data_IF_180732412079
#
_entry.id   IF_180732412079
#
_cell.length_a   1.000
_cell.length_b   1.000
_cell.length_c   1.000
_cell.angle_alpha   90.00
_cell.angle_beta   90.00
_cell.angle_gamma   90.00
#
_symmetry.space_group_name_H-M   'P 1'
#
loop_
_entity.id
_entity.type
_entity.pdbx_description
1 polymer ?
#
# COMPACT_ATOMS: atom_id res chain seq x y z
N UNK A 1 20.77 45.21 12.77
CA UNK A 1 19.25 43.77 12.59
C UNK A 1 19.48 43.61 11.16
N UNK A 2 19.86 44.49 10.24
CA UNK A 2 19.49 44.27 8.96
C UNK A 2 19.27 43.19 8.08
N UNK A 3 20.81 42.58 8.64
CA UNK A 3 21.03 41.00 7.85
C UNK A 3 21.03 39.96 7.95
N UNK A 4 19.93 39.94 9.20
CA UNK A 4 18.86 38.97 9.49
C UNK A 4 18.23 38.75 8.62
N UNK A 5 17.02 39.59 8.45
CA UNK A 5 15.87 39.84 7.76
C UNK A 5 15.99 39.20 5.97
N UNK A 6 17.28 39.84 5.53
CA UNK A 6 17.81 39.31 4.22
C UNK A 6 17.79 37.82 4.06
N UNK A 7 18.47 36.86 4.96
CA UNK A 7 18.17 35.78 4.90
C UNK A 7 17.25 34.74 5.53
N UNK A 8 16.41 35.22 5.90
CA UNK A 8 15.12 34.77 6.40
C UNK A 8 14.42 34.53 5.00
N UNK A 9 14.03 35.96 4.59
CA UNK A 9 13.55 36.62 2.74
C UNK A 9 14.19 35.12 1.45
N UNK A 10 15.45 34.92 1.86
CA UNK A 10 16.23 34.18 0.71
C UNK A 10 15.57 32.70 1.08
N UNK A 11 15.29 32.18 2.01
CA UNK A 11 14.89 30.81 2.72
C UNK A 11 13.82 30.88 2.05
N UNK A 12 12.79 31.80 2.63
CA UNK A 12 11.47 31.62 2.20
C UNK A 12 11.09 31.29 0.49
N UNK A 13 12.11 32.41 -0.02
CA UNK A 13 11.85 32.30 -1.54
C UNK A 13 12.46 30.98 -1.89
N UNK A 14 13.38 30.28 -1.71
CA UNK A 14 13.75 29.24 -2.27
C UNK A 14 12.93 27.93 -1.73
N UNK A 15 12.13 27.81 -0.44
CA UNK A 15 10.74 26.99 -0.08
C UNK A 15 10.03 27.02 -1.18
N UNK A 16 9.43 28.25 -1.64
CA UNK A 16 8.52 28.28 -2.44
C UNK A 16 8.77 28.00 -3.89
N UNK A 17 9.81 28.01 -4.34
CA UNK A 17 10.18 27.21 -5.58
C UNK A 17 10.26 26.15 -5.66
N UNK A 18 10.55 25.29 -4.52
CA UNK A 18 10.92 23.82 -4.71
C UNK A 18 8.87 23.47 -4.41
N UNK A 19 8.68 24.22 -3.74
CA UNK A 19 7.15 23.92 -4.07
C UNK A 19 6.48 23.87 -5.42
N UNK A 20 6.73 24.68 -6.09
CA UNK A 20 6.07 24.90 -7.91
C UNK A 20 6.81 23.79 -8.40
N UNK A 21 8.03 22.68 -8.31
CA UNK A 21 8.66 21.78 -8.93
C UNK A 21 7.86 20.68 -8.72
N UNK A 22 6.94 20.60 -7.49
CA UNK A 22 6.11 19.08 -7.12
C UNK A 22 5.06 19.20 -7.81
N UNK A 23 4.60 20.42 -8.78
CA UNK A 23 3.41 20.49 -9.34
C UNK A 23 3.91 19.90 -11.05
N UNK A 24 4.95 19.75 -11.29
CA UNK A 24 5.59 19.38 -12.74
C UNK A 24 6.15 18.08 -12.77
N UNK A 25 5.95 17.14 -11.84
CA UNK A 25 6.25 15.62 -11.95
C UNK A 25 5.57 14.59 -11.50
N UNK A 26 4.73 14.40 -12.67
CA UNK A 26 3.88 13.12 -12.83
C UNK A 26 4.60 12.37 -14.09
N UNK A 27 5.26 12.03 -13.79
CA UNK A 27 5.00 10.64 -14.47
C UNK A 27 6.19 9.57 -14.45
N UNK A 28 6.35 8.17 -13.95
CA UNK A 28 6.98 6.93 -13.79
C UNK A 28 8.28 6.69 -13.39
N UNK A 29 8.85 5.81 -12.72
CA UNK A 29 9.56 4.72 -12.48
C UNK A 29 11.10 6.27 -11.87
N UNK A 30 11.16 7.08 -11.60
CA UNK A 30 12.06 7.71 -10.75
C UNK A 30 11.37 7.87 -9.43
N UNK A 31 11.21 7.25 -8.91
CA UNK A 31 10.14 7.52 -7.53
C UNK A 31 10.60 6.78 -5.92
N UNK A 32 11.53 5.99 -6.06
CA UNK A 32 12.64 5.57 -5.45
C UNK A 32 13.35 6.59 -4.52
N UNK A 33 14.11 6.77 -5.58
CA UNK A 33 15.22 7.23 -5.33
C UNK A 33 14.58 8.95 -4.95
N UNK A 34 14.09 9.25 -5.79
CA UNK A 34 13.25 10.69 -5.00
C UNK A 34 12.61 10.73 -4.40
N UNK A 35 11.87 9.34 -3.61
CA UNK A 35 11.18 9.25 -2.45
C UNK A 35 12.04 9.34 -0.93
N UNK A 36 13.39 8.96 -1.75
CA UNK A 36 14.66 8.97 0.07
C UNK A 36 15.44 10.20 -0.25
N UNK A 37 15.42 10.77 -0.99
CA UNK A 37 15.75 12.31 -1.41
C UNK A 37 14.77 13.19 -0.58
N UNK A 38 13.12 13.21 -0.94
CA UNK A 38 12.22 13.95 -0.66
C UNK A 38 12.71 13.90 1.20
N UNK A 39 12.35 12.31 1.50
CA UNK A 39 12.70 12.01 3.29
C UNK A 39 14.15 12.53 3.92
N UNK A 40 14.94 12.61 3.28
CA UNK A 40 15.90 13.67 3.54
C UNK A 40 16.02 15.24 3.60
N UNK A 41 15.09 15.76 2.97
CA UNK A 41 14.29 16.77 3.05
C UNK A 41 13.47 17.72 3.51
N UNK A 42 12.99 16.84 4.11
CA UNK A 42 11.94 16.90 5.40
C UNK A 42 12.28 16.52 6.66
N UNK A 43 13.50 15.82 6.83
CA UNK A 43 14.16 15.75 7.96
C UNK A 43 15.01 16.84 8.19
N UNK A 44 15.85 17.81 7.28
CA UNK A 44 16.37 18.43 6.90
C UNK A 44 15.51 19.57 7.65
N UNK A 45 14.54 20.30 6.93
CA UNK A 45 13.32 21.07 7.30
C UNK A 45 13.10 20.91 8.74
N UNK A 46 12.73 19.78 9.33
CA UNK A 46 12.38 19.45 10.30
C UNK A 46 13.37 19.94 11.16
N UNK A 47 14.81 19.95 11.27
CA UNK A 47 15.73 20.40 11.95
C UNK A 47 15.74 21.74 11.83
N UNK A 48 15.95 22.26 10.75
CA UNK A 48 16.11 23.64 10.37
C UNK A 48 15.39 24.59 11.16
N UNK A 49 13.53 24.08 10.93
CA UNK A 49 12.52 24.79 12.14
C UNK A 49 13.07 24.50 13.74
N UNK A 50 13.31 23.65 14.01
CA UNK A 50 14.12 23.51 15.46
C UNK A 50 14.81 24.23 16.03
N UNK A 51 15.98 24.70 14.59
CA UNK A 51 17.07 25.67 15.38
C UNK A 51 16.38 26.84 14.98
N UNK A 52 15.41 27.22 14.03
CA UNK A 52 14.63 28.69 14.08
C UNK A 52 13.93 28.90 15.03
N UNK A 53 12.87 27.59 15.66
CA UNK A 53 12.59 28.07 17.14
C UNK A 53 13.55 28.12 18.04
N UNK A 54 14.83 27.69 18.27
CA UNK A 54 15.24 27.93 19.22
C UNK A 54 16.09 29.38 19.45
N UNK A 55 16.53 29.68 18.04
CA UNK A 55 17.23 30.86 17.89
C UNK A 55 16.25 31.89 18.30
N UNK A 56 14.44 32.07 17.74
CA UNK A 56 13.48 33.02 18.15
C UNK A 56 13.39 32.80 20.11
N UNK A 57 13.67 31.93 20.48
CA UNK A 57 13.12 31.79 21.76
C UNK A 57 14.51 32.60 22.17
N UNK A 58 15.59 32.25 22.05
CA UNK A 58 16.96 32.94 22.52
C UNK A 58 16.95 34.29 22.99
N UNK A 59 16.49 34.74 21.13
CA UNK A 59 16.38 36.14 20.73
C UNK A 59 15.36 37.12 21.86
N UNK A 60 14.17 36.27 21.86
CA UNK A 60 13.20 36.70 22.98
C UNK A 60 13.53 36.66 23.97
N UNK A 61 14.77 36.06 24.85
CA UNK A 61 14.83 35.75 26.15
C UNK A 61 16.00 36.84 26.22
N UNK A 62 16.61 37.17 24.91
CA UNK A 62 17.75 38.15 25.15
C UNK A 62 17.03 39.29 25.30
N UNK A 63 16.29 39.76 24.65
CA UNK A 63 15.27 40.98 24.96
C UNK A 63 14.44 41.28 25.62
N UNK A 64 13.95 40.04 26.57
CA UNK A 64 13.27 40.53 27.59
C UNK A 64 14.16 40.61 29.03
N UNK A 65 15.37 39.99 28.87
CA UNK A 65 16.56 40.85 29.53
C UNK A 65 16.88 41.60 29.80
N UNK A 66 17.48 42.06 28.26
CA UNK A 66 17.92 44.13 27.83
C UNK A 66 16.85 44.76 28.85
N UNK A 67 15.34 44.53 28.34
CA UNK A 67 14.68 45.84 28.71
C UNK A 67 14.24 45.43 30.26
N UNK A 68 14.06 44.39 30.87
CA UNK A 68 14.11 44.39 32.43
C UNK A 68 15.83 45.31 33.23
N UNK A 69 16.98 45.15 32.48
CA UNK A 69 17.81 45.29 32.48
C UNK A 69 17.90 47.25 32.56
N UNK A 70 17.45 47.46 31.40
CA UNK A 70 17.61 48.95 31.12
C UNK A 70 16.16 49.32 32.20
N UNK A 71 15.32 48.56 32.57
CA UNK A 71 13.72 49.70 33.00
C UNK A 71 14.95 49.58 34.64
N UNK A 72 15.45 48.56 35.16
CA UNK A 72 15.77 48.37 36.76
C UNK A 72 17.28 49.57 36.25
N UNK A 73 17.81 50.07 35.43
CA UNK A 73 18.94 50.68 35.34
C UNK A 73 19.14 51.74 35.45
N UNK A 74 17.60 52.90 34.83
CA UNK A 74 17.01 53.96 34.91
C UNK A 74 16.29 54.16 35.78
N UNK A 75 15.85 53.33 36.68
CA UNK A 75 15.17 53.79 38.39
C UNK A 75 16.63 53.80 39.17
N UNK A 76 17.45 52.75 39.02
CA UNK A 76 18.56 53.07 40.14
C UNK A 76 19.55 54.46 39.56
N UNK A 77 19.77 54.59 38.73
CA UNK A 77 19.97 56.19 38.53
C UNK A 77 19.44 57.37 39.17
N UNK A 78 18.34 57.26 38.96
CA UNK A 78 17.58 58.65 39.88
C UNK A 78 17.72 58.23 41.45
N UNK A 79 17.98 57.45 41.85
CA UNK A 79 18.47 57.02 43.16
C UNK A 79 19.85 57.51 43.91
N UNK A 80 21.25 57.11 42.99
CA UNK A 80 22.32 57.38 43.58
C UNK A 80 22.84 58.61 43.68
N UNK A 81 22.29 59.70 42.87
CA UNK A 81 22.34 61.76 42.73
C UNK A 81 21.87 62.29 43.48
N UNK A 82 21.12 62.03 44.82
CA UNK A 82 20.69 62.92 45.90
C UNK A 82 20.66 62.29 47.32
N UNK A 83 21.17 62.87 47.64
CA UNK A 83 20.92 62.75 49.46
C UNK A 83 19.89 63.17 49.89
N UNK A 84 18.73 61.62 49.74
CA UNK A 84 17.67 62.18 50.08
C UNK A 84 17.26 61.32 51.22
N UNK A 85 16.97 61.83 52.10
CA UNK A 85 16.41 61.83 53.59
C UNK A 85 15.44 60.59 53.01
N UNK A 86 14.84 59.57 52.82
CA UNK A 86 13.49 59.12 52.58
C UNK A 86 12.52 58.92 53.82
N UNK A 87 11.54 59.86 52.82
CA UNK A 87 10.29 60.01 53.72
C UNK A 87 9.68 59.00 53.93
N UNK A 88 8.57 58.82 55.14
CA UNK A 88 7.42 57.68 55.52
C UNK A 88 6.47 57.28 54.51
N UNK A 89 6.41 58.61 53.14
CA UNK A 89 5.53 58.60 52.54
C UNK A 89 6.47 57.69 51.17
N UNK A 90 7.80 58.18 51.04
CA UNK A 90 8.05 57.31 49.90
C UNK A 90 8.39 55.80 50.17
N UNK A 91 8.74 55.21 51.23
CA UNK A 91 8.90 54.27 51.73
C UNK A 91 7.95 53.17 51.46
N UNK A 92 6.24 53.68 52.05
CA UNK A 92 4.61 53.28 52.15
C UNK A 92 4.72 53.19 50.22
N UNK A 93 5.02 54.06 49.27
CA UNK A 93 4.99 53.44 48.05
C UNK A 93 5.45 52.99 47.39
N UNK A 94 6.87 52.76 48.00
CA UNK A 94 7.77 51.21 47.63
C UNK A 94 7.49 50.16 47.99
N UNK A 95 6.95 50.19 48.78
CA UNK A 95 5.78 49.00 49.78
C UNK A 95 4.79 48.47 49.01
N UNK A 96 3.99 49.78 48.42
CA UNK A 96 3.02 49.44 47.75
C UNK A 96 2.87 48.90 46.23
N UNK A 97 4.25 49.56 45.78
CA UNK A 97 4.75 49.24 44.39
C UNK A 97 5.33 47.61 44.80
N UNK A 98 6.12 47.20 45.58
CA UNK A 98 6.70 45.78 45.80
C UNK A 98 5.40 44.89 45.66
N UNK A 99 4.15 45.21 46.60
CA UNK A 99 3.00 44.13 46.75
C UNK A 99 2.06 44.12 45.26
N UNK A 100 2.27 45.18 44.21
CA UNK A 100 1.83 45.45 43.15
C UNK A 100 2.51 44.12 42.03
N UNK A 101 3.69 44.31 41.78
CA UNK A 101 4.72 43.93 41.49
C UNK A 101 4.42 42.26 42.17
N UNK A 102 4.43 41.90 43.36
CA UNK A 102 4.46 40.14 43.77
C UNK A 102 3.01 40.08 43.44
N UNK A 103 1.42 40.41 43.26
CA UNK A 103 0.63 40.01 42.67
C UNK A 103 0.84 40.01 41.47
N UNK A 104 1.43 40.99 40.79
CA UNK A 104 1.79 40.43 38.91
C UNK A 104 2.61 39.30 38.95
N UNK A 105 3.52 38.87 39.43
CA UNK A 105 4.45 37.69 39.36
C UNK A 105 3.84 36.50 39.96
N UNK A 106 3.05 36.67 41.08
CA UNK A 106 1.58 35.57 41.03
C UNK A 106 0.40 35.46 40.27
N UNK A 107 0.00 36.40 39.74
CA UNK A 107 -0.71 36.41 38.35
C UNK A 107 -0.01 35.52 37.54
N UNK A 108 1.26 36.38 36.81
CA UNK A 108 2.07 35.69 35.80
C UNK A 108 2.45 34.07 35.39
N UNK A 109 2.28 33.49 37.01
CA UNK A 109 2.57 32.41 37.29
C UNK A 109 1.81 31.33 37.48
N UNK A 110 0.58 31.70 38.16
CA UNK A 110 -0.67 30.94 37.72
C UNK A 110 -1.38 30.84 36.30
N UNK A 111 -0.83 31.92 35.79
CA UNK A 111 -1.40 32.24 34.10
C UNK A 111 -0.60 31.10 33.40
N UNK A 112 0.62 31.21 33.64
CA UNK A 112 2.10 30.23 32.69
C UNK A 112 1.29 28.57 33.56
N UNK A 113 0.92 28.45 34.73
CA UNK A 113 0.81 27.25 34.99
C UNK A 113 -0.66 26.74 34.41
N UNK A 114 -1.46 27.21 34.00
CA UNK A 114 -2.90 26.49 33.36
C UNK A 114 -2.36 26.57 32.20
N UNK A 115 -1.90 27.42 30.97
CA UNK A 115 -1.30 27.51 29.96
C UNK A 115 -0.43 26.05 30.10
N UNK A 116 0.01 25.96 30.60
CA UNK A 116 1.28 24.85 30.71
C UNK A 116 0.45 22.88 30.58
N UNK A 117 -0.66 23.33 31.52
CA UNK A 117 -1.36 22.24 32.03
C UNK A 117 -2.54 22.29 30.89
N UNK A 118 -3.03 22.88 30.01
CA UNK A 118 -3.90 22.88 29.11
C UNK A 118 -3.33 22.20 27.93
N UNK A 119 -1.49 22.87 28.13
CA UNK A 119 -0.70 22.38 26.43
C UNK A 119 -0.39 20.87 26.92
N UNK A 120 -0.37 20.54 28.09
CA UNK A 120 -0.01 18.82 28.49
C UNK A 120 -1.38 18.30 28.26
N UNK A 121 -2.37 18.50 28.51
CA UNK A 121 -3.68 17.96 28.66
C UNK A 121 -3.90 17.47 26.82
N UNK A 122 -3.99 18.75 26.32
CA UNK A 122 -4.23 18.77 24.54
C UNK A 122 -3.00 17.20 24.30
N UNK A 123 -1.81 17.56 24.51
CA UNK A 123 -0.98 16.70 24.05
C UNK A 123 -1.14 14.95 24.46
N UNK A 124 -1.41 14.90 25.76
CA UNK A 124 -1.97 13.79 25.70
C UNK A 124 -3.25 13.14 25.04
N UNK A 125 -4.11 13.99 24.90
CA UNK A 125 -5.21 13.56 24.59
C UNK A 125 -5.24 13.54 22.82
N UNK A 126 -3.96 14.45 22.14
CA UNK A 126 -3.49 14.00 20.62
C UNK A 126 -2.97 12.77 20.45
N UNK A 127 -1.85 12.37 21.49
CA UNK A 127 -0.97 11.60 21.54
C UNK A 127 -2.39 10.22 21.52
N UNK A 128 -3.56 10.22 22.69
CA UNK A 128 -4.22 9.13 22.92
C UNK A 128 -4.99 8.54 21.37
N UNK A 129 -5.33 10.39 20.75
CA UNK A 129 -6.08 10.05 19.05
C UNK A 129 -5.60 9.51 18.30
N UNK A 130 -4.25 9.79 18.39
CA UNK A 130 -3.33 9.24 17.38
C UNK A 130 -3.23 7.94 17.10
N UNK A 131 -2.85 7.54 18.31
CA UNK A 131 -2.69 5.99 18.50
C UNK A 131 -3.76 5.16 18.64
N UNK A 132 -5.26 5.31 18.89
CA UNK A 132 -6.12 4.63 18.40
C UNK A 132 -6.45 4.52 17.20
N UNK A 133 -5.78 6.32 16.20
CA UNK A 133 -5.71 6.10 14.90
C UNK A 133 -5.11 4.67 14.05
N UNK A 134 -3.73 4.84 14.76
CA UNK A 134 -2.67 4.05 14.49
C UNK A 134 -3.14 2.53 14.67
N UNK A 135 -3.83 1.91 15.24
CA UNK A 135 -4.59 0.77 15.69
C UNK A 135 -5.18 0.61 14.84
N UNK A 136 -6.53 1.31 14.74
CA UNK A 136 -7.76 1.39 13.67
C UNK A 136 -7.49 1.39 12.60
N UNK A 137 -6.12 1.74 11.71
CA UNK A 137 -5.65 2.06 10.39
C UNK A 137 -4.80 0.62 10.32
N UNK A 138 -4.16 -0.43 11.34
CA UNK A 138 -2.94 -1.13 11.11
C UNK A 138 -4.17 -2.42 11.13
N UNK A 139 -5.24 -2.40 11.78
CA UNK A 139 -6.67 -3.64 12.19
C UNK A 139 -7.11 -3.46 10.74
N UNK A 140 -7.31 -2.24 10.05
CA UNK A 140 -7.99 -2.22 8.95
C UNK A 140 -7.14 -2.93 7.58
N UNK A 141 -6.19 -2.62 7.78
CA UNK A 141 -5.24 -2.85 6.37
C UNK A 141 -4.72 -4.55 6.81
N UNK A 142 -4.49 -5.25 8.17
CA UNK A 142 -4.94 -6.34 8.05
C UNK A 142 -5.62 -7.03 7.85
N UNK A 143 -6.93 -6.87 7.85
CA UNK A 143 -7.99 -7.69 7.73
C UNK A 143 -8.05 -7.32 5.96
N UNK A 144 -8.04 -6.43 5.71
CA UNK A 144 -7.79 -6.08 4.06
C UNK A 144 -6.94 -6.67 3.84
N UNK A 145 -5.53 -6.55 4.11
CA UNK A 145 -4.85 -8.03 3.39
C UNK A 145 -4.76 -9.43 3.58
N UNK A 146 -5.93 -9.85 4.37
CA UNK A 146 -6.50 -10.98 4.55
C UNK A 146 -7.61 -11.76 4.08
N UNK A 147 -8.53 -10.40 3.06
CA UNK A 147 -9.35 -10.61 2.49
C UNK A 147 -8.61 -10.61 1.09
N UNK A 148 -7.32 -10.13 0.70
CA UNK A 148 -6.86 -10.47 -0.60
C UNK A 148 -6.51 -11.35 -0.86
N UNK A 149 -5.35 -12.09 0.38
CA UNK A 149 -5.01 -13.52 0.45
C UNK A 149 -6.43 -14.40 0.09
N UNK A 150 -7.38 -14.53 0.80
CA UNK A 150 -8.64 -14.81 0.47
C UNK A 150 -8.89 -15.12 -0.51
N UNK A 151 -9.40 -13.81 -1.66
CA UNK A 151 -9.66 -13.97 -2.67
C UNK A 151 -8.97 -14.28 -3.53
N UNK A 152 -7.13 -13.94 -3.49
CA UNK A 152 -6.35 -14.84 -4.31
C UNK A 152 -6.32 -16.09 -4.13
N UNK A 153 -6.57 -16.66 -3.28
CA UNK A 153 -6.80 -18.40 -2.99
C UNK A 153 -7.72 -19.35 -3.59
N UNK A 154 -9.05 -18.01 -3.14
CA UNK A 154 -10.56 -18.70 -4.50
C UNK A 154 -10.53 -18.41 -6.09
N UNK A 155 -9.20 -17.73 -6.65
CA UNK A 155 -9.19 -17.22 -7.88
C UNK A 155 -8.21 -18.01 -8.18
N UNK A 156 -7.44 -18.81 -7.26
CA UNK A 156 -6.29 -19.81 -7.45
C UNK A 156 -7.04 -21.36 -7.41
N UNK A 157 -8.49 -21.31 -6.71
CA UNK A 157 -8.93 -22.43 -6.62
C UNK A 157 -9.41 -22.58 -8.24
N UNK A 158 -10.55 -21.80 -8.33
CA UNK A 158 -11.32 -21.67 -9.31
C UNK A 158 -10.23 -21.56 -10.73
N UNK A 159 -9.16 -21.04 -11.13
CA UNK A 159 -8.76 -21.46 -12.21
C UNK A 159 -8.28 -22.77 -12.28
N UNK A 160 -7.87 -23.56 -11.62
CA UNK A 160 -7.54 -25.38 -11.17
C UNK A 160 -8.71 -25.98 -11.63
N UNK A 161 -10.00 -25.57 -10.84
CA UNK A 161 -11.42 -26.26 -11.03
C UNK A 161 -11.91 -25.88 -12.85
N UNK A 162 -11.28 -24.66 -13.57
CA UNK A 162 -11.59 -24.81 -14.92
C UNK A 162 -10.77 -25.38 -15.69
N UNK A 163 -9.05 -25.29 -15.43
CA UNK A 163 -8.55 -26.94 -15.97
C UNK A 163 -8.89 -27.53 -15.77
N UNK A 164 -9.04 -28.29 -15.05
CA UNK A 164 -10.04 -29.59 -14.72
C UNK A 164 -10.97 -30.01 -15.80
N UNK A 165 -12.16 -28.98 -15.34
CA UNK A 165 -13.62 -28.93 -16.20
C UNK A 165 -12.76 -28.79 -17.97
N UNK A 166 -12.20 -27.96 -18.25
CA UNK A 166 -11.29 -27.98 -19.68
C UNK A 166 -10.99 -29.36 -20.42
N UNK A 167 -9.93 -29.96 -19.30
CA UNK A 167 -9.26 -31.04 -19.72
C UNK A 167 -10.38 -32.53 -19.83
N UNK A 168 -11.29 -32.44 -18.89
CA UNK A 168 -12.65 -33.38 -19.15
C UNK A 168 -13.04 -32.99 -20.27
N UNK A 169 -13.52 -32.23 -20.49
CA UNK A 169 -14.41 -31.73 -22.04
C UNK A 169 -13.37 -32.57 -22.83
N UNK A 170 -12.37 -31.84 -23.19
CA UNK A 170 -11.00 -32.14 -24.32
C UNK A 170 -10.87 -33.96 -24.12
N UNK A 171 -10.48 -34.72 -23.22
CA UNK A 171 -10.73 -36.04 -23.06
C UNK A 171 -12.40 -36.72 -23.65
N UNK A 172 -12.97 -35.94 -23.12
CA UNK A 172 -14.77 -36.51 -23.98
C UNK A 172 -14.72 -36.41 -25.56
N UNK A 173 -14.32 -35.27 -26.01
CA UNK A 173 -14.42 -34.42 -27.30
C UNK A 173 -12.71 -35.97 -27.76
N UNK A 174 -12.05 -36.22 -27.54
CA UNK A 174 -10.92 -37.20 -28.12
C UNK A 174 -11.96 -38.60 -27.87
N UNK A 175 -12.41 -39.39 -27.32
CA UNK A 175 -13.25 -40.29 -27.08
C UNK A 175 -14.12 -40.82 -27.75
N UNK A 176 -14.95 -39.13 -28.84
CA UNK A 176 -15.78 -38.65 -29.80
C UNK A 176 -15.59 -39.17 -30.53
N UNK A 177 -14.20 -38.59 -30.78
CA UNK A 177 -13.14 -38.23 -32.23
C UNK A 177 -13.33 -39.84 -32.81
N UNK A 178 -12.49 -40.59 -31.74
CA UNK A 178 -12.07 -42.15 -31.98
C UNK A 178 -13.30 -42.94 -32.19
N UNK A 179 -14.18 -42.54 -31.44
CA UNK A 179 -15.55 -43.43 -31.46
C UNK A 179 -16.59 -43.30 -32.86
N UNK A 180 -16.42 -42.05 -33.54
CA UNK A 180 -17.13 -41.78 -34.64
C UNK A 180 -16.11 -42.39 -35.69
N UNK A 181 -14.82 -41.95 -35.92
CA UNK A 181 -14.00 -42.90 -37.19
C UNK A 181 -14.03 -44.30 -37.26
N UNK A 182 -14.18 -45.05 -36.11
CA UNK A 182 -13.72 -46.33 -35.87
C UNK A 182 -15.22 -46.60 -36.65
N UNK A 183 -16.33 -46.28 -35.86
CA UNK A 183 -17.79 -46.64 -36.46
C UNK A 183 -17.97 -46.27 -37.89
N UNK A 184 -17.57 -44.85 -38.05
CA UNK A 184 -17.55 -44.91 -39.92
C UNK A 184 -16.78 -46.04 -40.44
N UNK A 185 -15.68 -46.54 -40.24
CA UNK A 185 -14.94 -47.20 -41.10
C UNK A 185 -15.22 -48.91 -40.68
N UNK A 186 -16.41 -48.99 -39.40
CA UNK A 186 -16.74 -50.73 -39.52
C UNK A 186 -17.90 -50.44 -40.34
N UNK A 187 -18.92 -48.96 -40.71
CA UNK A 187 -20.28 -49.37 -41.39
C UNK A 187 -19.28 -49.79 -43.03
N UNK A 188 -18.59 -48.67 -43.19
CA UNK A 188 -17.80 -48.54 -44.78
C UNK A 188 -17.25 -49.88 -44.98
N UNK A 189 -16.56 -50.72 -44.12
CA UNK A 189 -16.37 -51.91 -44.23
C UNK A 189 -17.13 -53.36 -44.77
N UNK A 190 -18.13 -52.82 -43.91
CA UNK A 190 -19.41 -53.86 -44.07
C UNK A 190 -20.26 -53.77 -45.15
N UNK A 191 -20.06 -52.51 -45.54
CA UNK A 191 -20.53 -51.65 -47.09
C UNK A 191 -20.02 -52.47 -48.11
N UNK A 192 -19.13 -52.72 -47.80
CA UNK A 192 -17.63 -53.49 -49.36
C UNK A 192 -18.09 -55.13 -49.08
N UNK A 193 -18.10 -55.31 -48.02
CA UNK A 193 -18.45 -57.03 -47.81
C UNK A 193 -19.72 -57.08 -48.32
N UNK A 194 -20.76 -56.65 -48.31
CA UNK A 194 -22.07 -56.59 -48.42
C UNK A 194 -21.74 -56.55 -50.17
N UNK A 195 -21.69 -55.84 -50.94
CA UNK A 195 -20.66 -55.36 -52.19
C UNK A 195 -20.39 -56.42 -52.91
N UNK A 196 -19.44 -57.28 -52.04
CA UNK A 196 -18.99 -58.30 -52.58
C UNK A 196 -19.63 -59.53 -52.78
N UNK A 197 -20.50 -59.95 -51.68
CA UNK A 197 -21.62 -60.98 -51.05
C UNK A 197 -22.46 -61.35 -52.85
N UNK A 198 -22.81 -59.65 -53.27
CA UNK A 198 -23.81 -59.30 -54.13
C UNK A 198 -23.05 -59.60 -55.79
N UNK A 199 -21.97 -59.86 -55.59
CA UNK A 199 -20.84 -59.73 -57.08
C UNK A 199 -20.91 -58.99 -57.82
N UNK A 200 -21.38 -57.13 -57.25
CA UNK A 200 -21.06 -55.88 -57.78
C UNK A 200 -19.65 -55.85 -57.86
N UNK A 201 -18.48 -56.50 -56.98
CA UNK A 201 -17.66 -55.63 -56.76
C UNK A 201 -16.28 -57.13 -56.38
N UNK A 202 -15.19 -56.92 -57.31
CA UNK A 202 -14.29 -58.70 -57.20
C UNK A 202 -13.95 -58.87 -56.16
N UNK A 203 -13.38 -59.70 -55.37
CA UNK A 203 -12.81 -60.00 -53.76
C UNK A 203 -11.28 -59.05 -53.96
N UNK A 204 -10.64 -59.25 -54.82
CA UNK A 204 -9.48 -58.10 -55.00
C UNK A 204 -9.54 -57.14 -55.12
N UNK A 205 -10.73 -56.48 -55.15
CA UNK A 205 -11.11 -54.86 -55.32
C UNK A 205 -11.60 -55.17 -53.90
N UNK A 206 -12.58 -55.41 -53.56
CA UNK A 206 -13.07 -55.42 -51.58
C UNK A 206 -12.08 -55.37 -50.95
N UNK A 207 -10.52 -56.47 -50.78
CA UNK A 207 -9.48 -56.33 -50.25
C UNK A 207 -8.91 -54.70 -50.02
N UNK A 208 -8.39 -54.52 -51.48
CA UNK A 208 -7.88 -53.33 -51.62
C UNK A 208 -8.75 -52.32 -51.29
N UNK A 209 -9.63 -52.10 -51.34
CA UNK A 209 -10.63 -51.12 -50.84
C UNK A 209 -10.28 -51.27 -49.22
N UNK A 210 -10.28 -52.07 -48.78
CA UNK A 210 -10.67 -52.06 -47.43
C UNK A 210 -9.13 -51.69 -46.69
N UNK A 211 -8.42 -52.04 -47.24
CA UNK A 211 -6.61 -52.09 -47.04
C UNK A 211 -6.39 -50.43 -47.24
N UNK A 212 -7.09 -49.67 -48.38
CA UNK A 212 -6.95 -48.13 -48.51
C UNK A 212 -8.03 -47.39 -47.17
N UNK A 213 -9.05 -48.35 -46.63
CA UNK A 213 -9.49 -47.28 -45.78
C UNK A 213 -8.56 -47.50 -44.49
N UNK A 214 -8.26 -48.79 -44.14
CA UNK A 214 -7.69 -48.91 -42.75
C UNK A 214 -5.90 -47.95 -42.98
N UNK A 215 -5.68 -47.61 -43.64
CA UNK A 215 -4.21 -47.05 -43.92
C UNK A 215 -4.67 -45.35 -43.72
N UNK A 216 -6.30 -44.85 -44.51
CA UNK A 216 -6.73 -43.64 -44.27
C UNK A 216 -6.94 -43.45 -42.67
N UNK A 217 -7.46 -44.92 -42.44
CA UNK A 217 -7.75 -44.62 -40.40
C UNK A 217 -6.75 -44.63 -39.45
N UNK A 218 -5.27 -45.09 -39.85
CA UNK A 218 -4.39 -44.96 -39.54
C UNK A 218 -3.51 -43.95 -39.63
N UNK A 219 -3.87 -43.32 -40.40
CA UNK A 219 -3.30 -41.49 -40.92
C UNK A 219 -3.86 -40.76 -40.03
N UNK A 220 -5.16 -40.86 -40.07
CA UNK A 220 -5.99 -40.17 -38.96
C UNK A 220 -5.86 -40.17 -37.45
N UNK A 221 -6.27 -41.07 -37.15
CA UNK A 221 -5.55 -41.66 -35.76
C UNK A 221 -4.03 -41.18 -35.41
N UNK A 222 -3.28 -41.58 -36.01
CA UNK A 222 -1.53 -40.82 -35.95
C UNK A 222 -1.75 -39.08 -36.07
N UNK A 223 -1.68 -38.43 -36.85
CA UNK A 223 -2.25 -37.27 -36.95
C UNK A 223 -3.35 -36.95 -35.44
N UNK A 224 -4.23 -37.21 -35.63
CA UNK A 224 -4.73 -36.89 -34.41
C UNK A 224 -3.87 -37.43 -32.84
N UNK A 225 -2.94 -37.94 -32.68
CA UNK A 225 -2.42 -38.66 -31.77
C UNK A 225 -1.06 -37.89 -31.67
N UNK A 226 -0.43 -37.28 -33.03
CA UNK A 226 0.61 -36.53 -32.37
C UNK A 226 -0.02 -34.92 -32.22
N UNK A 227 -0.57 -34.58 -32.86
CA UNK A 227 -1.37 -33.26 -32.63
C UNK A 227 -2.03 -33.26 -31.13
N UNK A 228 -2.57 -34.25 -30.62
CA UNK A 228 -3.07 -33.97 -29.30
C UNK A 228 -1.83 -34.55 -28.45
N UNK A 229 -0.34 -35.59 -28.59
CA UNK A 229 0.16 -35.66 -27.69
C UNK A 229 1.26 -34.55 -27.11
N UNK A 230 1.77 -33.87 -28.26
CA UNK A 230 2.56 -32.88 -27.77
C UNK A 230 2.08 -31.83 -26.39
N UNK A 231 0.32 -32.48 -26.86
CA UNK A 231 -0.18 -30.90 -25.64
C UNK A 231 -0.69 -32.15 -24.28
N UNK A 232 -1.11 -33.02 -24.75
CA UNK A 232 -1.62 -34.05 -23.58
C UNK A 232 -0.60 -34.94 -22.88
N UNK A 233 0.97 -34.91 -23.08
CA UNK A 233 1.71 -35.44 -22.41
C UNK A 233 1.94 -34.25 -21.30
N UNK A 234 1.83 -33.14 -20.90
CA UNK A 234 1.54 -31.80 -20.40
C UNK A 234 0.41 -31.83 -19.52
N UNK A 235 -1.06 -32.65 -19.88
CA UNK A 235 -2.41 -32.16 -19.65
C UNK A 235 -3.15 -33.76 -18.91
N UNK A 236 -2.52 -34.76 -19.44
CA UNK A 236 -2.76 -36.47 -18.80
C UNK A 236 -1.78 -36.46 -17.44
N UNK A 237 -0.43 -36.39 -17.19
CA UNK A 237 0.00 -36.44 -16.20
C UNK A 237 0.26 -35.20 -15.28
N UNK A 238 -0.28 -34.26 -15.59
CA UNK A 238 -0.96 -32.71 -14.73
C UNK A 238 -1.91 -34.08 -13.85
N UNK A 239 -1.74 -34.51 -13.34
CA UNK A 239 -2.50 -34.98 -12.06
C UNK A 239 -4.21 -35.07 -11.73
N UNK A 240 -4.56 -35.73 -11.60
CA UNK A 240 -6.28 -36.33 -10.71
C UNK A 240 -5.47 -35.57 -9.23
N UNK A 241 -4.50 -34.65 -8.82
CA UNK A 241 -4.41 -34.84 -7.29
C UNK A 241 -5.56 -34.47 -6.36
N UNK A 242 -6.42 -33.82 -7.04
CA UNK A 242 -7.69 -33.44 -6.19
C UNK A 242 -8.92 -34.22 -5.98
N UNK A 243 -9.37 -35.26 -6.85
CA UNK A 243 -10.62 -36.25 -7.02
C UNK A 243 -10.31 -37.48 -6.06
N UNK A 244 -9.36 -37.72 -5.18
CA UNK A 244 -9.35 -38.75 -4.21
C UNK A 244 -10.28 -38.09 -3.23
N UNK A 245 -9.35 -37.15 -2.35
CA UNK A 245 -10.06 -36.21 -0.84
C UNK A 245 -10.99 -35.43 -1.07
N UNK A 246 -10.81 -34.51 -1.87
CA UNK A 246 -11.98 -33.67 -2.59
C UNK A 246 -13.33 -34.32 -2.55
N UNK A 247 -13.39 -35.21 -3.30
CA UNK A 247 -15.02 -36.06 -3.53
C UNK A 247 -15.35 -36.90 -1.73
N UNK A 248 -14.44 -36.83 -1.26
CA UNK A 248 -14.71 -37.71 0.24
C UNK A 248 -15.10 -36.46 1.22
N UNK A 249 -14.62 -34.99 0.87
CA UNK A 249 -15.05 -34.15 1.57
C UNK A 249 -16.11 -33.91 1.17
N UNK A 250 -16.58 -33.39 0.10
CA UNK A 250 -18.08 -32.63 0.07
C UNK A 250 -18.91 -33.35 0.78
N UNK A 251 -19.70 -32.56 1.95
CA UNK A 251 -20.35 -33.22 2.47
C UNK A 251 -21.82 -33.20 1.71
N UNK A 252 -22.83 -34.25 1.74
CA UNK A 252 -23.64 -34.14 1.39
C UNK A 252 -24.83 -33.13 1.01
N UNK A 253 -24.70 -32.27 1.09
CA UNK A 253 -25.29 -31.01 0.37
C UNK A 253 -26.60 -30.93 -0.59
N UNK A 254 -27.27 -31.87 -0.36
CA UNK A 254 -28.17 -31.97 -1.27
C UNK A 254 -29.58 -33.00 -0.43
N UNK A 255 -30.33 -32.77 -0.05
CA UNK A 255 -31.45 -32.93 -0.52
C UNK A 255 -32.99 -32.18 -0.36
#
# INVERSE_FOLDING_TARGET
MLRGTAKITQIETFLNQVINEKSMLQHDNTYADKSEELNGLVKLKRHLMKKLFNTKNKQTLQKNKLTKGKLVSSSLEKFVNTDYTISETDLNEMVEEKHKLMKKLFNAKEKNYYQNTHFTKEKISSAHIRNTLEVNVNSNTNSTREKIDAIKNDLMSQNKLFQIKENEYRKKKYYIFIWKHITSFSILSLLTLLFMKTGHVSVKNTYSLITIYFIVLLMLLTINHLYFNRRNNIYFHKYNWANKKQAEELPNCVA
#
